data_IF_708075664769
#
_entry.id   IF_708075664769
#
_cell.length_a   1.000
_cell.length_b   1.000
_cell.length_c   1.000
_cell.angle_alpha   90.00
_cell.angle_beta   90.00
_cell.angle_gamma   90.00
#
_symmetry.space_group_name_H-M   'P 1'
#
loop_
_entity.id
_entity.type
_entity.pdbx_description
1 polymer ?
#
# COMPACT_ATOMS: atom_id res chain seq x y z
N UNK A 1 -11.35 22.41 -26.39
CA UNK A 1 -11.78 21.55 -27.20
C UNK A 1 -12.82 20.81 -27.31
N UNK A 2 -13.96 21.23 -26.62
CA UNK A 2 -15.19 20.66 -26.26
C UNK A 2 -16.69 21.27 -26.76
N UNK A 3 -16.16 21.96 -27.44
CA UNK A 3 -17.32 22.95 -27.99
C UNK A 3 -18.28 23.57 -29.26
N UNK A 4 -18.37 21.95 -29.13
CA UNK A 4 -19.32 21.18 -30.18
C UNK A 4 -20.61 20.15 -29.73
N UNK A 5 -21.68 20.81 -29.43
CA UNK A 5 -22.64 20.05 -28.66
C UNK A 5 -22.80 19.64 -30.24
N UNK A 6 -23.48 18.31 -30.11
CA UNK A 6 -23.58 17.54 -31.54
C UNK A 6 -25.23 18.18 -31.70
N UNK A 7 -25.52 17.95 -33.42
CA UNK A 7 -26.95 18.94 -33.47
C UNK A 7 -28.34 18.01 -32.80
N UNK A 8 -28.72 18.73 -32.08
CA UNK A 8 -30.21 18.24 -32.07
C UNK A 8 -30.85 17.51 -32.40
N UNK A 9 -30.70 16.40 -32.36
CA UNK A 9 -31.03 15.36 -33.33
C UNK A 9 -33.19 15.95 -33.59
N UNK A 10 -33.17 16.36 -34.74
CA UNK A 10 -34.57 16.63 -35.22
C UNK A 10 -35.43 15.66 -35.38
N UNK A 11 -36.52 15.31 -34.64
CA UNK A 11 -36.67 13.87 -34.85
C UNK A 11 -38.33 14.16 -35.68
N UNK A 12 -38.86 13.49 -36.30
CA UNK A 12 -39.92 13.88 -37.86
C UNK A 12 -41.23 13.23 -36.66
N UNK A 13 -41.38 13.05 -35.89
CA UNK A 13 -42.22 12.61 -35.07
C UNK A 13 -42.66 13.54 -33.99
N UNK A 14 -44.10 13.95 -33.34
CA UNK A 14 -44.85 14.33 -33.01
C UNK A 14 -44.43 14.55 -31.26
N UNK A 15 -44.20 14.85 -30.51
CA UNK A 15 -43.90 14.74 -28.78
C UNK A 15 -44.73 13.69 -28.14
N UNK A 16 -46.08 13.30 -28.72
CA UNK A 16 -46.75 12.64 -27.87
C UNK A 16 -46.43 10.94 -28.66
N UNK A 17 -46.04 11.07 -29.51
CA UNK A 17 -46.11 9.74 -30.06
C UNK A 17 -44.90 9.01 -29.30
N UNK A 18 -43.30 10.33 -29.30
CA UNK A 18 -42.64 9.68 -28.21
C UNK A 18 -42.60 9.61 -26.92
N UNK A 19 -42.90 9.94 -26.07
CA UNK A 19 -43.46 9.59 -24.75
C UNK A 19 -44.54 8.13 -25.03
N UNK A 20 -45.50 7.48 -25.54
CA UNK A 20 -45.73 6.28 -25.81
C UNK A 20 -44.78 5.50 -26.56
N UNK A 21 -44.04 5.69 -27.40
CA UNK A 21 -42.79 4.94 -27.42
C UNK A 21 -41.93 4.71 -26.32
N UNK A 22 -41.72 5.82 -25.24
CA UNK A 22 -40.84 5.76 -24.36
C UNK A 22 -41.46 5.02 -23.01
N UNK A 23 -42.93 4.93 -23.15
CA UNK A 23 -43.68 4.13 -21.87
C UNK A 23 -43.55 2.89 -22.25
N UNK A 24 -43.57 2.53 -23.53
CA UNK A 24 -43.98 0.98 -23.98
C UNK A 24 -42.67 0.13 -23.68
N UNK A 25 -41.65 1.03 -24.40
CA UNK A 25 -39.86 0.41 -24.18
C UNK A 25 -39.71 0.42 -22.52
N UNK A 26 -40.15 1.19 -21.69
CA UNK A 26 -39.98 1.20 -20.17
C UNK A 26 -41.02 0.11 -19.80
N UNK A 27 -42.25 -0.56 -20.20
CA UNK A 27 -43.04 -1.09 -19.79
C UNK A 27 -43.07 -2.34 -19.63
N UNK A 28 -41.97 -2.81 -20.70
CA UNK A 28 -41.78 -4.59 -20.94
C UNK A 28 -40.41 -5.13 -19.99
N UNK A 29 -39.64 -5.20 -18.81
CA UNK A 29 -39.19 -5.59 -17.88
C UNK A 29 -40.26 -7.19 -18.28
N UNK A 30 -38.99 -8.60 -19.09
CA UNK A 30 -39.30 -9.74 -18.77
C UNK A 30 -38.50 -10.17 -17.43
N UNK A 31 -39.63 -9.39 -16.15
CA UNK A 31 -39.19 -9.87 -14.85
C UNK A 31 -40.14 -10.45 -13.66
N UNK A 32 -40.66 -11.81 -14.42
CA UNK A 32 -41.56 -12.44 -13.61
C UNK A 32 -40.88 -14.04 -13.37
N UNK A 33 -39.85 -14.49 -13.73
CA UNK A 33 -39.41 -15.69 -13.92
C UNK A 33 -37.96 -15.69 -13.05
N UNK A 34 -37.77 -16.55 -12.27
CA UNK A 34 -36.20 -15.95 -11.12
C UNK A 34 -34.65 -16.23 -12.27
N UNK A 35 -33.85 -15.43 -11.52
CA UNK A 35 -32.59 -15.49 -12.00
C UNK A 35 -32.04 -14.13 -11.56
N UNK A 36 -31.98 -13.18 -10.84
CA UNK A 36 -31.96 -11.70 -11.03
C UNK A 36 -30.38 -11.73 -11.32
N UNK A 37 -29.42 -11.97 -10.91
CA UNK A 37 -27.58 -11.79 -10.94
C UNK A 37 -27.01 -12.16 -12.20
N UNK A 38 -27.56 -12.92 -12.97
CA UNK A 38 -26.96 -13.12 -14.09
C UNK A 38 -27.67 -12.75 -15.59
N UNK A 39 -28.95 -11.90 -15.75
CA UNK A 39 -29.91 -11.64 -16.24
C UNK A 39 -29.25 -10.26 -16.59
N UNK A 40 -29.12 -9.77 -15.58
CA UNK A 40 -28.76 -8.34 -15.46
C UNK A 40 -27.39 -8.11 -16.14
N UNK A 41 -26.49 -9.26 -15.92
CA UNK A 41 -25.23 -9.01 -16.70
C UNK A 41 -25.33 -9.64 -18.23
N UNK A 42 -25.96 -10.36 -18.62
CA UNK A 42 -26.57 -10.79 -20.01
C UNK A 42 -27.02 -9.79 -20.38
N UNK A 43 -27.93 -9.10 -20.13
CA UNK A 43 -28.23 -8.05 -20.99
C UNK A 43 -27.07 -6.45 -21.05
N UNK A 44 -26.50 -6.61 -20.23
CA UNK A 44 -25.46 -5.56 -19.81
C UNK A 44 -24.31 -5.76 -20.78
N UNK A 45 -24.15 -6.88 -21.48
CA UNK A 45 -23.17 -7.81 -22.26
C UNK A 45 -23.21 -7.90 -23.23
N UNK A 46 -25.18 -8.26 -23.70
CA UNK A 46 -25.51 -7.60 -24.43
C UNK A 46 -25.48 -6.36 -25.34
N UNK A 47 -25.70 -5.27 -24.47
CA UNK A 47 -25.96 -3.84 -24.90
C UNK A 47 -24.54 -3.19 -24.89
N UNK A 48 -23.55 -4.36 -24.55
CA UNK A 48 -21.94 -3.90 -24.83
C UNK A 48 -21.48 -4.50 -26.27
N UNK A 49 -21.89 -5.55 -26.69
CA UNK A 49 -21.27 -6.14 -27.95
C UNK A 49 -22.46 -5.09 -28.60
N UNK A 50 -23.16 -4.61 -28.49
CA UNK A 50 -23.16 -3.14 -29.61
C UNK A 50 -24.10 -3.84 -30.78
N UNK A 51 -24.62 -5.45 -30.08
CA UNK A 51 -25.87 -5.96 -31.03
C UNK A 51 -26.81 -4.72 -30.73
N UNK A 52 -27.43 -3.43 -31.39
CA UNK A 52 -28.36 -2.75 -31.49
C UNK A 52 -29.64 -3.54 -31.97
N UNK A 53 -30.53 -4.38 -31.57
CA UNK A 53 -31.79 -4.74 -31.96
C UNK A 53 -32.37 -3.37 -32.35
N UNK A 54 -32.82 -3.78 -33.37
CA UNK A 54 -33.94 -2.53 -33.81
C UNK A 54 -34.98 -2.57 -32.90
N UNK A 55 -35.93 -1.41 -32.84
CA UNK A 55 -36.82 -0.80 -31.62
C UNK A 55 -37.66 -1.95 -31.71
N UNK A 56 -37.83 -2.66 -30.29
CA UNK A 56 -39.49 -3.77 -30.36
C UNK A 56 -40.45 -3.54 -30.72
N UNK A 57 -41.11 -2.53 -31.23
CA UNK A 57 -42.43 -2.02 -31.73
C UNK A 57 -41.82 -2.00 -33.34
N UNK A 58 -40.64 -1.67 -33.98
CA UNK A 58 -40.23 -2.02 -35.76
C UNK A 58 -40.20 -3.81 -35.61
N UNK A 59 -39.83 -4.84 -34.96
CA UNK A 59 -39.52 -6.25 -34.71
C UNK A 59 -40.86 -6.79 -34.78
N UNK A 60 -41.74 -6.29 -34.14
CA UNK A 60 -43.20 -6.77 -34.17
C UNK A 60 -43.84 -6.58 -35.11
N UNK A 61 -44.04 -5.17 -35.51
CA UNK A 61 -44.84 -5.26 -37.17
C UNK A 61 -44.10 -5.47 -38.14
N UNK A 62 -43.07 -5.80 -38.26
CA UNK A 62 -42.74 -6.17 -38.98
C UNK A 62 -42.80 -7.65 -39.23
N UNK A 63 -42.71 -8.35 -37.92
CA UNK A 63 -42.66 -9.73 -38.01
C UNK A 63 -44.50 -10.09 -38.26
N UNK A 64 -45.39 -9.40 -37.48
CA UNK A 64 -47.03 -9.68 -38.03
C UNK A 64 -46.92 -9.37 -39.26
N UNK A 65 -46.38 -8.42 -39.98
CA UNK A 65 -47.13 -7.83 -41.48
C UNK A 65 -46.10 -9.33 -42.48
N UNK A 66 -44.68 -10.00 -41.96
CA UNK A 66 -44.15 -10.92 -42.57
C UNK A 66 -45.10 -12.04 -42.90
N UNK A 67 -45.60 -12.39 -41.27
CA UNK A 67 -46.31 -13.47 -40.71
C UNK A 67 -47.64 -13.61 -41.36
N UNK A 68 -47.97 -12.22 -41.89
CA UNK A 68 -49.78 -12.33 -42.63
C UNK A 68 -49.47 -12.72 -44.15
N UNK A 69 -48.14 -11.97 -44.42
CA UNK A 69 -48.04 -11.95 -45.88
C UNK A 69 -47.52 -13.49 -46.07
N UNK A 70 -47.30 -14.16 -45.18
CA UNK A 70 -46.82 -15.63 -45.30
C UNK A 70 -47.76 -16.66 -44.95
N UNK A 71 -49.19 -16.44 -43.79
CA UNK A 71 -49.91 -17.11 -44.04
C UNK A 71 -51.19 -16.65 -44.97
N UNK A 72 -51.11 -15.58 -45.77
CA UNK A 72 -52.03 -15.82 -46.49
C UNK A 72 -51.20 -16.27 -48.10
N UNK A 73 -51.88 -17.11 -48.28
CA UNK A 73 -51.21 -18.75 -49.32
C UNK A 73 -50.85 -18.08 -50.69
N UNK A 74 -51.70 -16.82 -51.52
CA UNK A 74 -52.07 -16.74 -52.48
C UNK A 74 -51.62 -14.66 -52.88
N UNK A 75 -50.65 -14.49 -52.34
CA UNK A 75 -49.89 -13.17 -52.47
C UNK A 75 -48.70 -13.48 -53.34
N UNK A 76 -48.42 -12.97 -54.71
CA UNK A 76 -47.29 -13.04 -55.28
C UNK A 76 -45.87 -12.60 -54.22
N UNK A 77 -44.64 -13.18 -54.25
CA UNK A 77 -43.76 -12.54 -53.01
C UNK A 77 -42.93 -11.62 -53.59
N UNK A 78 -43.16 -11.04 -54.69
CA UNK A 78 -42.71 -9.67 -55.62
C UNK A 78 -44.02 -9.47 -56.71
N UNK A 79 -43.91 -7.82 -56.49
CA UNK A 79 -44.58 -7.13 -57.43
C UNK A 79 -43.41 -6.59 -58.67
N UNK A 80 -42.88 -6.99 -59.84
CA UNK A 80 -41.95 -6.66 -60.25
C UNK A 80 -40.49 -7.68 -59.78
N UNK A 81 -39.84 -5.97 -59.67
CA UNK A 81 -38.47 -6.41 -58.89
C UNK A 81 -38.49 -5.95 -57.64
N UNK A 82 -39.76 -5.55 -57.27
CA UNK A 82 -39.65 -5.00 -55.34
C UNK A 82 -40.28 -6.46 -54.39
N UNK A 83 -39.66 -6.86 -53.68
CA UNK A 83 -39.93 -7.70 -52.75
C UNK A 83 -41.26 -7.20 -51.69
N UNK A 84 -42.45 -7.85 -51.53
CA UNK A 84 -43.03 -7.46 -50.41
C UNK A 84 -42.80 -7.03 -49.16
N UNK A 85 -41.22 -8.33 -49.21
CA UNK A 85 -41.31 -8.31 -47.27
C UNK A 85 -40.44 -7.70 -46.82
N UNK A 86 -41.02 -6.84 -45.95
CA UNK A 86 -39.94 -5.98 -45.15
C UNK A 86 -38.58 -6.30 -44.50
N UNK A 87 -38.16 -5.78 -45.22
CA UNK A 87 -36.08 -6.26 -44.50
C UNK A 87 -36.17 -6.25 -43.44
N UNK A 88 -35.21 -6.61 -42.62
CA UNK A 88 -34.83 -6.37 -41.39
C UNK A 88 -34.20 -4.79 -41.22
N UNK A 89 -34.55 -4.38 -39.92
CA UNK A 89 -34.46 -2.52 -39.88
C UNK A 89 -32.96 -2.59 -39.57
N UNK A 90 -32.13 -2.23 -39.79
CA UNK A 90 -30.62 -2.41 -39.31
C UNK A 90 -30.54 -1.52 -38.24
N UNK A 91 -29.45 -1.71 -37.34
CA UNK A 91 -29.06 -1.34 -35.93
C UNK A 91 -28.57 0.16 -36.17
N UNK A 92 -29.20 0.81 -35.06
CA UNK A 92 -28.48 2.40 -35.18
C UNK A 92 -27.06 2.17 -35.20
N UNK A 93 -26.44 3.22 -36.03
CA UNK A 93 -24.67 3.37 -35.93
C UNK A 93 -24.29 4.29 -34.70
N UNK A 94 -24.86 4.05 -33.70
CA UNK A 94 -24.69 5.22 -32.35
C UNK A 94 -23.61 4.26 -31.57
N UNK A 95 -22.26 5.32 -32.03
CA UNK A 95 -21.18 4.72 -30.72
C UNK A 95 -21.01 5.20 -29.63
N UNK A 96 -21.27 3.49 -29.17
CA UNK A 96 -21.64 3.89 -27.20
C UNK A 96 -19.65 3.67 -26.64
N UNK A 97 -19.65 4.45 -26.25
CA UNK A 97 -18.60 3.96 -24.68
C UNK A 97 -18.18 3.30 -23.85
N UNK A 98 -18.26 2.59 -22.82
CA UNK A 98 -18.16 1.99 -21.55
C UNK A 98 -16.81 2.20 -20.83
N UNK A 99 -16.89 3.29 -19.56
CA UNK A 99 -15.71 3.22 -19.32
C UNK A 99 -16.37 2.82 -17.66
N UNK A 100 -15.58 2.46 -17.00
CA UNK A 100 -15.95 1.34 -15.99
C UNK A 100 -14.42 1.58 -14.93
N UNK A 101 -14.51 1.85 -13.32
CA UNK A 101 -13.39 1.92 -12.41
C UNK A 101 -13.54 0.97 -11.72
N UNK A 102 -11.93 0.22 -11.10
CA UNK A 102 -12.00 -0.92 -10.05
C UNK A 102 -10.69 -0.93 -9.50
N UNK A 103 -10.72 -0.94 -8.51
CA UNK A 103 -9.11 -1.71 -7.67
C UNK A 103 -9.30 -3.05 -7.31
N UNK A 104 -10.60 -3.50 -7.72
CA UNK A 104 -10.52 -5.82 -7.96
C UNK A 104 -9.48 -6.09 -9.02
N UNK A 105 -8.74 -6.74 -8.21
CA UNK A 105 -7.86 -7.21 -9.42
C UNK A 105 -8.10 -8.20 -10.58
N UNK A 106 -7.60 -8.23 -12.07
CA UNK A 106 -8.31 -8.26 -13.13
C UNK A 106 -8.78 -10.14 -13.38
N UNK A 107 -7.53 -10.64 -12.30
CA UNK A 107 -7.85 -12.25 -12.05
C UNK A 107 -9.44 -12.84 -11.63
N UNK A 108 -9.65 -11.55 -10.97
CA UNK A 108 -11.17 -11.69 -9.70
C UNK A 108 -12.49 -11.69 -10.94
N UNK A 109 -12.08 -10.57 -11.63
CA UNK A 109 -13.38 -10.05 -12.77
C UNK A 109 -13.75 -11.19 -13.49
N UNK A 110 -14.97 -11.17 -13.73
CA UNK A 110 -15.26 -12.24 -14.95
C UNK A 110 -15.02 -12.56 -16.29
N UNK A 111 -14.03 -12.93 -16.59
CA UNK A 111 -14.20 -13.24 -17.91
C UNK A 111 -14.07 -12.90 -19.37
N UNK A 112 -15.99 -13.22 -18.57
CA UNK A 112 -16.59 -12.97 -20.04
C UNK A 112 -16.50 -11.10 -20.26
N UNK A 113 -16.41 -10.50 -18.94
CA UNK A 113 -16.42 -8.98 -19.12
C UNK A 113 -15.11 -8.26 -19.94
N UNK A 114 -14.05 -8.93 -19.88
CA UNK A 114 -12.89 -8.18 -20.09
C UNK A 114 -12.82 -8.52 -21.37
N UNK A 115 -13.35 -9.68 -22.18
CA UNK A 115 -13.08 -10.10 -23.49
C UNK A 115 -13.38 -8.98 -24.44
N UNK A 116 -12.33 -9.17 -25.35
CA UNK A 116 -12.12 -7.99 -26.62
C UNK A 116 -13.67 -8.16 -27.26
N UNK A 117 -14.04 -6.46 -27.65
CA UNK A 117 -15.61 -6.85 -27.71
C UNK A 117 -16.24 -5.76 -26.81
N UNK A 118 -15.76 -5.86 -25.45
CA UNK A 118 -16.78 -5.75 -24.31
C UNK A 118 -15.63 -4.45 -23.63
N UNK A 119 -15.19 -4.87 -22.44
CA UNK A 119 -14.24 -4.04 -21.63
C UNK A 119 -12.70 -4.15 -21.56
N UNK A 120 -12.79 -4.36 -22.81
CA UNK A 120 -11.59 -5.06 -23.35
C UNK A 120 -10.08 -4.11 -22.86
N UNK A 121 -10.22 -3.18 -23.24
CA UNK A 121 -9.21 -2.28 -23.33
C UNK A 121 -8.82 -1.64 -21.99
N UNK A 122 -8.16 -1.71 -20.60
CA UNK A 122 -7.89 -1.67 -20.09
C UNK A 122 -6.46 -0.76 -19.30
N UNK A 123 -6.90 0.55 -18.87
CA UNK A 123 -5.73 1.04 -18.59
C UNK A 123 -5.52 1.30 -16.91
N UNK A 124 -4.36 0.84 -16.69
CA UNK A 124 -3.68 0.90 -15.51
C UNK A 124 -3.28 2.05 -14.71
N UNK A 125 -4.42 2.59 -13.50
CA UNK A 125 -4.08 3.79 -12.98
C UNK A 125 -2.42 3.05 -11.70
N UNK A 126 -1.03 3.31 -11.89
CA UNK A 126 -0.48 3.45 -10.82
C UNK A 126 -0.77 4.78 -9.65
N UNK A 127 0.10 4.09 -8.57
CA UNK A 127 0.40 5.26 -7.61
C UNK A 127 1.23 6.10 -8.29
N UNK A 128 1.20 7.82 -8.05
CA UNK A 128 2.09 8.63 -8.20
C UNK A 128 3.86 8.19 -8.20
N UNK A 129 4.14 8.40 -9.22
CA UNK A 129 6.04 8.38 -8.65
C UNK A 129 6.36 9.98 -8.32
N UNK A 130 7.53 10.56 -8.17
CA UNK A 130 8.14 11.31 -6.94
C UNK A 130 8.00 12.56 -8.13
N UNK A 131 8.10 12.88 -9.29
CA UNK A 131 8.11 13.37 -10.08
C UNK A 131 6.26 14.13 -10.34
N UNK A 132 5.54 12.68 -10.36
CA UNK A 132 3.89 13.01 -10.97
C UNK A 132 3.45 13.94 -9.56
N UNK A 133 3.92 12.84 -8.36
CA UNK A 133 3.61 13.81 -7.15
C UNK A 133 4.25 15.17 -6.94
N UNK A 134 5.38 15.83 -7.50
CA UNK A 134 5.55 16.95 -7.56
C UNK A 134 4.68 18.10 -8.51
N UNK A 135 4.56 17.80 -9.46
CA UNK A 135 3.22 17.90 -10.23
C UNK A 135 1.78 18.21 -9.61
N UNK A 136 1.28 17.29 -8.89
CA UNK A 136 0.25 17.05 -8.32
C UNK A 136 0.41 18.07 -7.35
N UNK A 137 1.29 18.26 -6.57
CA UNK A 137 1.78 19.65 -5.40
C UNK A 137 1.43 20.63 -5.46
N UNK A 138 2.16 20.69 -7.35
CA UNK A 138 2.23 22.05 -7.89
C UNK A 138 0.52 22.45 -8.31
N UNK A 139 -0.20 21.32 -8.47
CA UNK A 139 -1.50 22.04 -8.82
C UNK A 139 -2.57 22.30 -7.45
N UNK A 140 -2.11 21.69 -6.55
CA UNK A 140 -2.75 21.70 -5.23
C UNK A 140 -2.52 22.81 -4.55
N UNK A 141 -1.73 23.09 -4.13
CA UNK A 141 -0.70 24.06 -3.62
C UNK A 141 -0.93 25.64 -4.24
N UNK A 142 -1.08 25.42 -5.50
CA UNK A 142 -2.02 27.07 -6.62
C UNK A 142 -3.34 27.04 -6.29
N UNK A 143 -4.25 26.03 -5.83
CA UNK A 143 -5.19 26.60 -5.11
C UNK A 143 -5.54 27.12 -3.64
N UNK A 144 -4.30 27.01 -2.74
CA UNK A 144 -4.42 26.74 -1.15
C UNK A 144 -3.19 28.43 -1.44
N UNK A 145 -3.53 28.79 0.18
CA UNK A 145 -2.60 29.73 0.51
C UNK A 145 -1.82 29.08 1.35
N UNK A 146 -0.74 29.19 0.52
CA UNK A 146 0.47 28.52 1.36
C UNK A 146 1.73 29.48 1.57
N UNK A 147 2.94 29.14 2.08
CA UNK A 147 4.20 29.56 2.30
C UNK A 147 4.94 29.69 1.57
N UNK A 148 5.52 30.71 1.02
CA UNK A 148 6.34 30.76 0.24
C UNK A 148 7.90 30.06 0.50
N UNK A 149 8.25 29.64 1.32
CA UNK A 149 9.00 28.53 1.74
C UNK A 149 8.76 26.98 0.34
N UNK A 150 7.27 26.95 0.82
CA UNK A 150 7.00 25.31 -0.09
C UNK A 150 7.16 25.24 -1.66
N UNK A 151 7.10 26.51 -2.06
CA UNK A 151 7.31 27.03 -3.58
C UNK A 151 9.01 26.92 -3.71
N UNK A 152 9.65 26.36 -3.04
CA UNK A 152 11.22 26.75 -3.34
C UNK A 152 11.58 24.92 -3.68
N UNK A 153 12.23 24.80 -5.04
CA UNK A 153 12.05 23.69 -5.54
C UNK A 153 12.73 22.25 -4.57
N UNK A 154 13.73 22.67 -3.46
CA UNK A 154 14.32 22.09 -2.89
C UNK A 154 13.25 21.51 -1.21
N UNK A 155 12.36 22.39 -1.10
CA UNK A 155 10.84 21.68 -0.34
C UNK A 155 10.45 20.99 -1.34
N UNK A 156 9.76 21.27 -2.24
CA UNK A 156 8.76 20.32 -3.18
C UNK A 156 9.62 18.99 -3.47
N UNK A 157 10.49 19.08 -4.04
CA UNK A 157 11.86 17.83 -3.93
C UNK A 157 10.97 17.26 -2.50
N UNK A 158 11.67 17.44 -1.33
CA UNK A 158 11.61 17.22 -0.21
C UNK A 158 9.88 16.34 0.24
N UNK A 159 9.12 17.57 0.12
CA UNK A 159 7.68 16.80 -0.20
C UNK A 159 7.20 15.62 -0.85
N UNK A 160 7.63 15.87 -2.35
CA UNK A 160 7.34 14.48 -2.84
C UNK A 160 8.42 13.52 -2.51
N UNK A 161 9.11 13.37 -2.27
CA UNK A 161 9.92 12.83 -1.58
C UNK A 161 9.68 12.38 -0.10
N UNK A 162 9.20 12.79 0.59
CA UNK A 162 8.22 12.00 1.95
C UNK A 162 6.87 11.72 2.50
N UNK A 163 6.47 12.01 0.83
CA UNK A 163 5.10 11.21 0.54
C UNK A 163 4.68 10.49 -0.46
N UNK A 164 5.96 9.53 -0.35
CA UNK A 164 5.71 7.86 -1.15
C UNK A 164 4.88 7.44 -0.61
N UNK A 165 3.74 6.78 -1.69
CA UNK A 165 2.87 5.79 -1.89
C UNK A 165 1.55 6.97 -2.16
N UNK A 166 1.95 8.12 -1.67
CA UNK A 166 0.43 9.27 -1.67
C UNK A 166 -0.08 8.85 -2.93
N UNK A 167 -1.59 8.96 -2.93
CA UNK A 167 -3.11 9.09 -4.06
C UNK A 167 -2.49 10.90 -4.36
N UNK A 168 -3.32 11.16 -5.21
CA UNK A 168 -3.44 12.43 -5.78
C UNK A 168 -4.79 12.65 -4.10
N UNK A 169 -5.84 11.87 -3.99
CA UNK A 169 -6.70 12.52 -3.10
C UNK A 169 -6.06 12.50 -1.74
N UNK A 170 -4.94 11.81 -1.51
CA UNK A 170 -4.23 12.16 -0.19
C UNK A 170 -3.64 13.25 0.17
N UNK A 171 -3.26 13.60 -1.15
CA UNK A 171 -2.10 14.91 -1.23
C UNK A 171 -3.10 16.45 -1.03
N UNK A 172 -4.42 16.28 -1.75
CA UNK A 172 -5.09 17.26 -1.45
C UNK A 172 -5.74 17.54 -0.25
N UNK A 173 -5.98 16.30 0.30
CA UNK A 173 -6.61 16.23 1.42
C UNK A 173 -5.17 16.51 2.55
N UNK A 174 -4.05 16.36 2.74
CA UNK A 174 -3.11 16.97 3.97
C UNK A 174 -2.84 18.80 3.37
N UNK A 175 -3.22 19.14 1.87
CA UNK A 175 -3.08 20.48 1.76
C UNK A 175 -4.07 21.22 2.04
N UNK A 176 -5.30 20.51 1.97
CA UNK A 176 -7.04 21.07 2.82
C UNK A 176 -6.75 21.08 4.30
N UNK A 177 -6.00 20.01 4.80
CA UNK A 177 -6.02 20.17 6.07
C UNK A 177 -4.89 21.03 7.23
N UNK A 178 -4.22 20.84 6.34
CA UNK A 178 -2.76 22.07 6.61
C UNK A 178 -3.32 23.45 6.59
N UNK A 179 -4.07 24.07 5.35
CA UNK A 179 -5.18 25.03 5.28
C UNK A 179 -6.09 25.32 6.56
N UNK A 180 -6.59 24.33 6.98
CA UNK A 180 -7.49 24.14 7.94
C UNK A 180 -6.47 24.30 9.79
N UNK A 181 -5.53 23.85 9.83
CA UNK A 181 -4.61 23.85 10.83
C UNK A 181 -4.15 25.30 11.04
N UNK A 182 -3.92 25.86 9.74
CA UNK A 182 -3.31 27.24 9.41
C UNK A 182 -4.20 28.41 10.08
N UNK A 183 -5.64 28.45 9.51
CA UNK A 183 -6.83 28.93 9.75
C UNK A 183 -7.10 29.23 11.38
N UNK A 184 -6.80 27.91 11.77
CA UNK A 184 -7.13 27.61 13.75
C UNK A 184 -6.68 28.75 14.86
N UNK A 185 -5.17 28.61 14.02
CA UNK A 185 -3.84 29.38 14.77
C UNK A 185 -4.05 31.04 14.36
N UNK A 186 -5.18 30.79 13.74
CA UNK A 186 -5.21 32.35 13.32
C UNK A 186 -4.27 33.30 11.96
N UNK A 187 -3.66 32.00 11.35
CA UNK A 187 -2.44 32.27 10.20
C UNK A 187 -3.53 32.33 8.96
N UNK A 188 -3.58 33.03 7.79
CA UNK A 188 -3.84 33.50 6.27
C UNK A 188 -3.31 31.89 5.62
N UNK A 189 -2.25 31.84 5.87
CA UNK A 189 -1.66 30.41 4.71
C UNK A 189 -1.14 29.49 5.98
N UNK A 190 -0.65 28.45 5.26
CA UNK A 190 -0.02 27.23 5.96
C UNK A 190 1.48 27.38 5.52
N UNK A 191 2.35 26.82 6.55
CA UNK A 191 3.97 26.28 6.43
C UNK A 191 4.06 25.30 6.41
N UNK A 192 4.90 24.94 6.69
CA UNK A 192 5.92 23.73 6.29
C UNK A 192 5.31 22.60 7.90
N UNK A 193 5.26 23.28 8.77
CA UNK A 193 4.68 22.32 9.81
C UNK A 193 3.52 21.86 9.75
N UNK A 194 2.51 23.06 9.51
CA UNK A 194 1.13 22.34 9.45
C UNK A 194 0.75 21.10 8.33
N UNK A 195 1.55 21.19 6.71
CA UNK A 195 1.18 20.18 6.37
C UNK A 195 2.12 18.70 6.59
N UNK A 196 2.88 18.92 7.55
CA UNK A 196 3.70 17.64 8.11
C UNK A 196 2.67 17.19 9.10
N UNK A 197 1.97 17.97 9.80
CA UNK A 197 1.02 17.59 11.09
C UNK A 197 -0.01 16.61 10.25
N UNK A 198 -0.58 17.99 8.85
CA UNK A 198 -1.71 16.91 8.17
C UNK A 198 -1.56 15.55 7.51
N UNK A 199 -0.41 15.55 6.96
CA UNK A 199 0.57 14.17 6.33
C UNK A 199 0.28 13.27 7.68
N UNK A 200 0.76 13.80 9.09
CA UNK A 200 0.96 12.78 9.99
C UNK A 200 -0.84 12.34 10.60
N UNK A 201 -1.51 13.12 10.54
CA UNK A 201 -3.24 12.83 10.77
C UNK A 201 -3.45 11.97 10.16
N UNK A 202 -2.90 12.00 8.33
CA UNK A 202 -3.55 10.66 7.85
C UNK A 202 -2.74 9.74 7.50
N UNK A 203 -1.54 9.99 8.02
CA UNK A 203 -0.77 8.23 8.22
C UNK A 203 -0.97 7.68 9.24
N UNK A 204 -1.40 8.18 10.52
CA UNK A 204 -1.30 7.78 11.58
C UNK A 204 -2.29 8.32 12.82
N UNK A 205 -3.19 9.22 12.39
CA UNK A 205 -4.69 9.62 12.72
C UNK A 205 -4.05 10.88 14.03
N UNK A 206 -4.91 11.37 14.07
CA UNK A 206 -4.66 12.91 15.13
C UNK A 206 -3.94 12.39 16.61
N UNK A 207 -3.30 13.25 16.80
CA UNK A 207 -2.11 12.83 17.88
C UNK A 207 -2.67 13.37 19.28
N UNK A 208 -2.80 12.50 20.45
CA UNK A 208 -3.20 12.51 21.35
C UNK A 208 -2.73 13.66 22.82
N UNK A 209 -3.33 14.41 23.08
CA UNK A 209 -2.40 15.40 23.73
C UNK A 209 -2.92 14.37 25.34
N UNK A 210 -1.37 14.32 25.56
CA UNK A 210 -1.36 13.34 26.94
C UNK A 210 -0.37 14.47 27.65
N UNK A 211 -0.57 13.99 29.44
CA UNK A 211 1.02 14.73 29.88
C UNK A 211 1.86 13.55 29.79
N UNK A 212 2.83 13.93 29.50
CA UNK A 212 3.94 12.81 29.01
C UNK A 212 4.81 12.59 30.32
N UNK A 213 4.86 11.53 30.92
CA UNK A 213 5.73 11.24 31.93
C UNK A 213 7.05 11.11 32.00
N UNK A 214 8.08 11.78 32.45
CA UNK A 214 9.53 11.63 31.98
C UNK A 214 9.72 10.58 31.47
N UNK A 215 9.98 9.51 33.00
CA UNK A 215 10.80 8.02 32.36
C UNK A 215 9.93 7.43 31.20
N UNK A 216 8.86 7.22 31.10
CA UNK A 216 8.23 7.07 29.73
C UNK A 216 8.56 7.69 28.81
N UNK A 217 8.38 9.00 28.76
CA UNK A 217 8.76 9.71 27.40
C UNK A 217 10.26 9.66 26.82
N UNK A 218 11.29 9.19 27.80
CA UNK A 218 12.50 8.73 27.30
C UNK A 218 12.82 7.14 27.18
N UNK A 219 11.62 6.42 27.60
CA UNK A 219 12.00 5.09 27.30
C UNK A 219 11.40 5.00 25.90
N UNK A 220 10.11 5.95 25.49
CA UNK A 220 9.88 5.80 24.26
C UNK A 220 10.83 6.33 23.22
N UNK A 221 11.52 7.85 23.46
CA UNK A 221 12.30 7.96 22.74
C UNK A 221 14.21 7.47 22.05
N UNK A 222 14.09 6.58 23.63
CA UNK A 222 15.38 5.61 23.15
C UNK A 222 14.58 4.45 21.90
N UNK A 223 13.92 3.99 22.47
CA UNK A 223 12.29 2.74 21.99
C UNK A 223 12.63 3.20 19.88
N UNK A 224 12.25 4.43 19.93
CA UNK A 224 12.00 5.05 18.39
C UNK A 224 13.48 5.66 17.82
N UNK A 225 14.34 5.69 18.74
CA UNK A 225 15.74 6.40 18.28
C UNK A 225 16.38 4.82 17.81
N UNK A 226 16.18 3.39 18.63
CA UNK A 226 16.17 2.16 18.20
C UNK A 226 16.65 1.90 16.88
N UNK A 227 15.06 2.32 16.68
CA UNK A 227 14.81 1.95 15.10
C UNK A 227 15.28 3.11 14.07
N UNK A 228 15.25 4.01 14.29
CA UNK A 228 16.21 5.13 13.50
C UNK A 228 17.62 4.68 12.95
N UNK A 229 18.30 4.73 14.21
CA UNK A 229 19.22 4.29 13.95
C UNK A 229 19.82 3.14 13.58
N UNK A 230 19.23 1.54 13.83
CA UNK A 230 19.34 0.74 12.74
C UNK A 230 18.95 0.92 11.51
N UNK A 231 17.95 1.74 10.97
CA UNK A 231 17.39 1.95 9.85
C UNK A 231 18.24 2.58 9.00
N UNK A 232 18.98 3.56 9.36
CA UNK A 232 19.74 4.63 8.90
C UNK A 232 21.52 3.78 8.28
N UNK A 233 21.59 2.69 9.25
CA UNK A 233 22.57 1.29 9.10
C UNK A 233 22.54 0.66 8.28
N UNK A 234 21.75 -0.11 8.26
CA UNK A 234 21.19 -1.52 7.66
C UNK A 234 20.50 -1.09 6.59
N UNK A 235 20.03 -0.15 6.63
CA UNK A 235 18.62 -0.14 5.65
C UNK A 235 19.11 1.15 4.49
N UNK A 236 20.04 1.58 4.02
CA UNK A 236 21.11 2.75 2.96
C UNK A 236 20.03 3.20 2.03
N UNK A 237 19.10 2.07 1.43
CA UNK A 237 18.57 1.99 0.38
C UNK A 237 16.94 2.60 0.73
N UNK A 238 16.68 3.30 2.20
CA UNK A 238 15.94 3.59 2.98
C UNK A 238 16.33 5.07 3.05
N UNK A 239 15.29 5.79 3.75
CA UNK A 239 15.54 7.53 3.91
C UNK A 239 14.41 7.13 4.78
N UNK A 240 14.73 7.63 6.38
CA UNK A 240 13.96 8.00 7.50
C UNK A 240 12.78 9.45 6.88
N UNK A 241 11.80 9.09 6.90
CA UNK A 241 10.47 10.58 6.57
C UNK A 241 10.94 11.08 8.05
N UNK A 242 10.51 10.07 9.33
CA UNK A 242 9.79 10.77 10.27
C UNK A 242 10.23 9.79 11.98
N UNK A 243 10.04 10.72 12.57
CA UNK A 243 10.68 10.20 13.97
C UNK A 243 9.81 10.68 15.27
N UNK A 244 9.06 10.27 15.96
CA UNK A 244 8.06 10.97 16.59
C UNK A 244 8.23 10.24 18.20
N UNK A 245 8.34 10.89 19.21
CA UNK A 245 7.13 10.21 20.10
C UNK A 245 6.01 11.10 21.12
N UNK A 246 5.58 11.49 20.14
CA UNK A 246 3.63 11.86 20.18
C UNK A 246 2.83 10.97 20.33
N UNK A 247 2.15 10.19 20.94
CA UNK A 247 0.95 9.19 21.26
C UNK A 247 0.03 9.29 19.84
N UNK A 248 -0.19 8.13 19.09
CA UNK A 248 -1.23 8.12 18.25
C UNK A 248 -1.95 7.08 18.20
N UNK A 249 -3.14 7.37 18.50
CA UNK A 249 -4.35 5.79 18.67
C UNK A 249 -3.61 4.46 19.92
N UNK A 250 -2.96 3.62 19.67
CA UNK A 250 -2.31 2.87 20.33
C UNK A 250 -0.91 2.93 20.32
N UNK A 251 -0.17 3.80 19.39
CA UNK A 251 1.24 3.93 19.75
C UNK A 251 1.95 4.95 20.64
N UNK A 252 3.09 4.39 21.30
CA UNK A 252 3.04 5.88 21.95
C UNK A 252 4.31 6.69 20.85
N UNK A 253 5.04 6.21 20.14
CA UNK A 253 6.09 6.56 18.91
C UNK A 253 6.21 5.96 17.74
N UNK A 254 6.37 6.43 16.71
CA UNK A 254 7.02 5.77 15.77
C UNK A 254 8.47 6.46 14.82
N UNK A 255 8.90 5.69 14.17
CA UNK A 255 10.05 5.50 13.25
C UNK A 255 9.24 5.29 11.59
N UNK A 256 9.19 6.41 10.91
CA UNK A 256 8.63 6.07 9.30
C UNK A 256 10.00 6.16 8.59
N UNK A 257 10.05 5.16 7.63
CA UNK A 257 11.20 5.28 6.57
C UNK A 257 10.38 5.03 4.93
N UNK A 258 10.98 6.00 3.95
CA UNK A 258 10.61 5.82 2.47
C UNK A 258 11.62 5.01 1.72
N UNK A 259 11.41 4.42 0.58
CA UNK A 259 12.76 3.94 -0.16
C UNK A 259 12.75 5.31 -1.16
N UNK A 260 14.56 5.16 -1.38
CA UNK A 260 14.69 6.86 -1.74
C UNK A 260 14.56 6.30 -3.43
N UNK A 261 14.69 5.04 -4.02
CA UNK A 261 14.31 5.23 -5.53
C UNK A 261 12.93 4.14 -5.31
N UNK A 262 12.05 4.28 -6.04
CA UNK A 262 10.60 3.21 -6.19
C UNK A 262 11.30 2.02 -7.02
N UNK A 263 11.17 0.51 -5.86
CA UNK A 263 12.21 -0.84 -6.39
C UNK A 263 10.23 -1.53 -6.41
N UNK A 264 10.15 -2.44 -7.56
CA UNK A 264 9.55 -3.62 -6.80
C UNK A 264 10.12 -4.62 -6.74
N UNK A 265 11.16 -5.09 -5.79
CA UNK A 265 12.04 -6.33 -5.17
C UNK A 265 12.79 -6.01 -4.16
N UNK A 266 13.05 -7.01 -3.29
CA UNK A 266 13.95 -6.82 -2.32
C UNK A 266 14.89 -7.54 -2.62
N UNK A 267 16.58 -7.58 -1.55
CA UNK A 267 16.94 -8.13 -1.96
C UNK A 267 17.04 -9.14 -0.37
N UNK A 268 17.21 -10.36 -0.29
CA UNK A 268 17.47 -11.13 1.20
C UNK A 268 18.89 -10.12 2.37
N UNK A 269 19.52 -9.06 2.13
CA UNK A 269 20.28 -8.31 2.38
C UNK A 269 19.22 -7.27 3.50
N UNK A 270 18.08 -6.63 2.09
CA UNK A 270 17.65 -5.72 2.63
C UNK A 270 16.37 -5.97 3.76
N UNK A 271 16.48 -7.51 3.13
CA UNK A 271 14.89 -8.26 4.12
C UNK A 271 15.91 -8.38 5.75
N UNK A 272 16.61 -8.47 5.42
CA UNK A 272 17.61 -9.19 7.34
C UNK A 272 17.99 -7.25 7.87
N UNK A 273 18.13 -6.28 7.00
CA UNK A 273 18.45 -4.99 7.36
C UNK A 273 16.95 -4.58 8.13
N UNK A 274 15.66 -5.26 7.17
CA UNK A 274 14.48 -4.73 7.76
C UNK A 274 14.08 -5.21 9.42
N UNK A 275 14.19 -6.30 9.44
CA UNK A 275 14.39 -6.97 10.68
C UNK A 275 15.21 -6.86 12.01
N UNK A 276 16.21 -6.21 11.17
CA UNK A 276 17.84 -5.13 12.13
C UNK A 276 16.79 -4.24 12.95
N UNK A 277 16.15 -3.10 11.96
CA UNK A 277 15.69 -2.53 12.17
C UNK A 277 14.36 -2.66 13.10
N UNK A 278 13.63 -3.43 12.69
CA UNK A 278 12.48 -3.92 13.78
C UNK A 278 12.91 -4.21 14.97
N UNK A 279 13.93 -5.24 15.40
CA UNK A 279 14.22 -5.57 16.46
C UNK A 279 15.63 -4.24 17.03
N UNK A 280 15.43 -3.11 16.65
CA UNK A 280 16.63 -2.14 16.93
C UNK A 280 16.09 -1.21 18.17
N UNK A 281 14.50 -1.52 18.28
CA UNK A 281 14.22 -1.01 19.36
C UNK A 281 14.04 -1.76 20.77
N UNK A 282 13.79 -3.02 20.63
CA UNK A 282 14.00 -4.20 21.86
C UNK A 282 15.40 -4.33 21.92
N UNK A 283 16.31 -3.96 21.47
CA UNK A 283 17.77 -4.17 21.35
C UNK A 283 17.81 -2.57 22.23
N UNK A 284 17.60 -1.30 21.97
CA UNK A 284 17.62 -0.48 22.66
C UNK A 284 17.31 -0.21 23.88
N UNK A 285 15.66 -0.41 24.14
CA UNK A 285 15.38 -1.10 25.59
C UNK A 285 16.59 -1.96 26.27
N UNK A 286 17.00 -3.14 26.04
CA UNK A 286 17.97 -3.96 26.51
C UNK A 286 19.26 -3.14 26.78
N UNK A 287 19.89 -2.45 25.97
CA UNK A 287 20.84 -1.78 25.86
C UNK A 287 20.85 -0.77 27.38
N UNK A 288 19.73 0.10 27.21
CA UNK A 288 19.59 1.08 28.23
C UNK A 288 19.22 0.85 29.39
N UNK A 289 18.07 -0.40 29.43
CA UNK A 289 17.34 -0.82 31.24
C UNK A 289 17.28 -2.20 31.08
N UNK A 290 17.97 -2.86 30.58
CA UNK A 290 18.06 -4.14 30.75
C UNK A 290 17.08 -4.74 31.23
N UNK A 291 16.04 -4.22 30.17
CA UNK A 291 14.75 -4.83 30.10
C UNK A 291 13.76 -4.46 29.37
N UNK A 292 12.63 -5.02 28.81
CA UNK A 292 11.96 -4.13 28.18
C UNK A 292 10.75 -3.57 28.49
N UNK A 293 9.83 -2.51 27.96
CA UNK A 293 8.24 -2.29 27.68
C UNK A 293 7.63 -3.41 26.98
N UNK A 294 6.32 -3.73 27.15
CA UNK A 294 5.23 -3.89 26.59
C UNK A 294 5.14 -3.26 25.01
N UNK A 295 5.85 -2.49 24.89
CA UNK A 295 5.72 -2.13 23.29
C UNK A 295 5.80 -2.84 22.50
N UNK A 296 7.20 -3.16 22.63
CA UNK A 296 8.01 -4.12 21.66
C UNK A 296 7.59 -5.50 21.09
N UNK A 297 6.07 -5.29 21.30
CA UNK A 297 5.06 -6.83 21.42
C UNK A 297 4.29 -6.51 19.64
N UNK A 298 4.66 -5.49 19.36
CA UNK A 298 4.00 -5.12 17.90
C UNK A 298 5.55 -5.52 16.76
N UNK A 299 6.46 -5.17 17.23
CA UNK A 299 7.60 -5.46 16.89
C UNK A 299 8.09 -6.50 16.72
N UNK A 300 8.24 -7.42 17.40
CA UNK A 300 8.58 -8.88 17.96
C UNK A 300 7.78 -9.65 16.80
N UNK A 301 6.16 -9.11 17.18
CA UNK A 301 5.11 -9.81 15.87
C UNK A 301 5.24 -9.50 14.35
N UNK A 302 5.94 -8.62 14.07
CA UNK A 302 5.96 -8.18 12.83
C UNK A 302 7.19 -9.11 12.70
N UNK A 303 8.61 -8.78 13.35
CA UNK A 303 9.62 -9.38 13.04
C UNK A 303 9.62 -11.06 12.47
N UNK A 304 8.94 -11.41 13.95
CA UNK A 304 8.32 -13.26 13.73
C UNK A 304 7.70 -12.96 11.93
N UNK A 305 7.07 -12.36 11.64
CA UNK A 305 5.91 -12.73 10.27
C UNK A 305 6.83 -12.18 9.23
N UNK A 306 7.72 -11.29 9.43
CA UNK A 306 8.84 -11.54 8.24
C UNK A 306 10.01 -12.38 7.77
N UNK A 307 10.19 -12.82 9.28
CA UNK A 307 11.34 -13.94 8.93
C UNK A 307 10.65 -15.37 8.29
N UNK A 308 9.29 -15.65 8.84
CA UNK A 308 8.46 -16.55 8.30
C UNK A 308 8.61 -16.47 6.52
N UNK A 309 8.04 -14.90 6.45
CA UNK A 309 7.81 -14.60 5.07
C UNK A 309 9.06 -15.18 4.06
N UNK A 310 9.95 -14.91 4.33
CA UNK A 310 11.99 -14.63 3.68
C UNK A 310 11.63 -16.50 3.48
N UNK A 311 11.42 -17.25 4.72
CA UNK A 311 11.90 -18.22 4.69
C UNK A 311 10.61 -19.57 3.68
N UNK A 312 9.23 -18.62 4.01
CA UNK A 312 7.85 -19.50 3.32
C UNK A 312 7.59 -19.33 1.81
N UNK A 313 7.89 -18.17 1.54
CA UNK A 313 7.61 -17.46 -0.02
C UNK A 313 8.69 -16.89 -0.21
N UNK A 314 9.84 -16.11 0.26
CA UNK A 314 10.89 -15.95 -0.53
C UNK A 314 12.23 -16.81 -1.03
N UNK A 315 12.09 -17.78 -0.34
CA UNK A 315 12.92 -19.16 -0.21
C UNK A 315 13.88 -17.85 0.03
N UNK A 316 14.56 -17.37 1.04
CA UNK A 316 15.15 -16.68 1.71
C UNK A 316 16.12 -17.12 3.25
N UNK A 317 16.62 -18.29 3.03
CA UNK A 317 16.97 -18.98 3.98
C UNK A 317 18.39 -18.35 5.11
N UNK A 318 18.38 -19.13 6.42
CA UNK A 318 19.27 -17.80 7.18
C UNK A 318 21.15 -17.58 6.40
N UNK A 319 21.77 -16.53 6.07
CA UNK A 319 22.65 -16.83 5.37
C UNK A 319 24.06 -17.35 6.02
N UNK A 320 24.74 -17.95 5.87
CA UNK A 320 26.13 -18.14 6.63
C UNK A 320 26.99 -17.61 7.38
N UNK A 321 27.29 -17.41 8.36
CA UNK A 321 28.09 -16.24 9.10
C UNK A 321 29.27 -16.54 8.56
N UNK A 322 30.15 -15.40 7.84
CA UNK A 322 31.11 -14.78 7.76
C UNK A 322 32.52 -15.27 9.08
N UNK A 323 33.51 -15.76 9.36
CA UNK A 323 33.83 -16.40 10.33
C UNK A 323 35.16 -15.81 9.85
N UNK A 324 35.69 -15.35 8.79
CA UNK A 324 37.06 -14.53 8.40
C UNK A 324 38.00 -15.18 9.30
N UNK A 325 38.10 -16.91 9.19
CA UNK A 325 39.38 -17.58 10.81
C UNK A 325 39.04 -17.50 11.40
N UNK A 326 38.15 -16.88 12.62
CA UNK A 326 37.94 -17.15 13.95
C UNK A 326 37.09 -18.68 13.77
N UNK A 327 37.54 -18.91 15.00
CA UNK A 327 37.49 -20.53 15.50
C UNK A 327 37.21 -20.49 16.82
N UNK A 328 36.61 -21.55 17.20
CA UNK A 328 36.74 -22.03 18.91
C UNK A 328 37.74 -22.96 18.64
N UNK A 329 38.96 -22.76 19.67
CA UNK A 329 40.53 -23.55 19.61
C UNK A 329 40.28 -24.78 19.56
N UNK A 330 39.12 -25.71 19.69
CA UNK A 330 38.76 -26.80 19.29
C UNK A 330 38.07 -27.89 18.39
N UNK A 331 37.45 -26.88 17.40
CA UNK A 331 36.49 -27.18 16.80
C UNK A 331 36.88 -26.49 15.01
N UNK A 332 36.86 -27.19 13.99
CA UNK A 332 36.85 -26.81 12.71
C UNK A 332 35.72 -25.31 12.42
N UNK A 333 36.14 -24.88 11.32
CA UNK A 333 35.32 -23.61 11.10
C UNK A 333 33.81 -24.16 10.89
N UNK A 334 33.55 -25.65 10.24
CA UNK A 334 32.04 -25.77 10.03
C UNK A 334 31.23 -26.13 10.90
N UNK A 335 32.03 -26.72 12.42
CA UNK A 335 31.59 -27.16 13.48
C UNK A 335 31.33 -25.61 14.22
N UNK A 336 32.35 -24.74 13.92
CA UNK A 336 32.00 -23.26 14.75
C UNK A 336 30.86 -22.76 14.19
N UNK A 337 30.76 -23.06 12.61
CA UNK A 337 29.78 -22.28 12.32
C UNK A 337 28.23 -22.74 12.44
N UNK A 338 28.20 -24.35 12.65
CA UNK A 338 27.09 -25.13 13.06
C UNK A 338 26.53 -24.32 14.65
N UNK A 339 27.56 -24.29 15.47
CA UNK A 339 27.39 -23.92 16.65
C UNK A 339 27.06 -22.41 16.77
N UNK A 340 27.64 -21.64 15.93
CA UNK A 340 26.91 -19.96 16.10
C UNK A 340 25.24 -20.45 15.59
N UNK A 341 24.95 -20.72 13.96
CA UNK A 341 23.69 -21.22 13.82
C UNK A 341 23.04 -21.80 14.99
N UNK A 342 23.35 -22.30 15.99
CA UNK A 342 22.51 -23.35 17.06
C UNK A 342 22.33 -21.83 17.47
N UNK A 343 23.36 -21.06 18.49
CA UNK A 343 22.76 -20.33 19.30
C UNK A 343 21.82 -18.93 18.96
N UNK A 344 22.04 -19.09 17.55
CA UNK A 344 21.19 -18.00 16.91
C UNK A 344 19.93 -18.39 16.55
N UNK A 345 19.53 -19.83 16.57
CA UNK A 345 18.06 -20.65 16.41
C UNK A 345 17.52 -20.19 18.32
N UNK A 346 18.58 -20.87 19.06
CA UNK A 346 17.69 -20.43 20.48
C UNK A 346 17.48 -18.63 20.33
N UNK A 347 17.97 -18.11 20.40
CA UNK A 347 17.92 -16.40 20.58
C UNK A 347 16.01 -16.48 19.49
N UNK A 348 16.21 -16.55 18.39
CA UNK A 348 15.30 -16.34 17.53
C UNK A 348 13.99 -16.90 17.88
N UNK A 349 14.40 -18.54 18.70
CA UNK A 349 13.10 -19.26 19.30
C UNK A 349 12.52 -18.75 20.73
N UNK A 350 13.12 -18.24 21.36
CA UNK A 350 13.17 -17.10 22.27
C UNK A 350 12.10 -15.85 21.98
N UNK A 351 12.18 -15.48 21.03
CA UNK A 351 11.95 -14.32 20.26
C UNK A 351 10.48 -14.25 19.79
N UNK A 352 10.43 -15.62 19.42
CA UNK A 352 9.00 -16.24 18.56
C UNK A 352 8.21 -16.58 19.17
N UNK A 353 8.73 -17.32 20.71
CA UNK A 353 7.70 -17.69 21.63
C UNK A 353 7.16 -17.02 22.34
N UNK A 354 7.50 -15.59 22.65
CA UNK A 354 6.98 -14.54 23.44
C UNK A 354 5.79 -13.91 22.60
N UNK A 355 5.63 -13.81 20.98
CA UNK A 355 4.84 -13.08 20.68
C UNK A 355 3.59 -14.23 20.56
N UNK A 356 3.27 -15.40 20.94
CA UNK A 356 2.51 -16.06 21.00
C UNK A 356 1.13 -15.51 21.44
N UNK A 357 0.75 -14.59 21.03
CA UNK A 357 -1.06 -14.19 20.89
C UNK A 357 -1.64 -15.17 20.13
N UNK A 358 -2.56 -15.06 20.97
CA UNK A 358 -4.05 -16.30 20.31
C UNK A 358 -3.94 -15.99 18.82
N UNK A 359 -3.98 -17.85 18.17
CA UNK A 359 -5.01 -18.12 17.05
C UNK A 359 -5.20 -17.07 16.01
N UNK A 360 -5.02 -16.92 14.87
CA UNK A 360 -5.21 -17.16 13.60
C UNK A 360 -4.37 -16.60 12.70
N UNK A 361 -3.25 -17.10 12.44
CA UNK A 361 -2.21 -17.48 11.50
C UNK A 361 -3.36 -18.33 10.54
N UNK A 362 -4.29 -17.71 10.15
CA UNK A 362 -4.93 -18.27 8.94
C UNK A 362 -4.01 -19.15 7.54
N UNK A 363 -4.89 -19.83 6.99
CA UNK A 363 -3.42 -21.53 6.01
C UNK A 363 -2.67 -20.22 5.26
N UNK A 364 -1.98 -19.38 5.52
CA UNK A 364 -0.44 -18.24 5.00
C UNK A 364 0.52 -19.49 4.74
N UNK A 365 1.12 -19.21 3.73
CA UNK A 365 2.60 -18.98 4.07
C UNK A 365 3.63 -18.97 5.61
N UNK A 366 3.11 -17.88 6.18
CA UNK A 366 3.37 -17.98 7.48
C UNK A 366 2.96 -19.05 8.64
N UNK A 367 1.82 -19.20 8.78
CA UNK A 367 1.25 -20.85 9.56
C UNK A 367 1.95 -21.93 9.04
N UNK A 368 2.55 -22.20 7.78
CA UNK A 368 3.63 -23.26 7.22
C UNK A 368 4.48 -23.46 7.77
N UNK A 369 4.87 -22.27 7.58
CA UNK A 369 6.43 -22.14 8.34
C UNK A 369 6.80 -22.62 9.71
N UNK A 370 5.82 -21.87 10.70
CA UNK A 370 5.76 -22.02 11.81
C UNK A 370 5.55 -23.09 12.25
N UNK A 371 4.25 -24.21 11.54
CA UNK A 371 4.62 -25.53 12.08
C UNK A 371 5.41 -26.44 11.20
N UNK A 372 5.67 -26.43 10.54
CA UNK A 372 7.19 -27.30 9.97
C UNK A 372 8.34 -26.75 10.77
N UNK A 373 8.81 -27.88 11.62
CA UNK A 373 9.99 -27.39 12.68
C UNK A 373 11.46 -27.06 11.89
N UNK A 374 11.51 -27.84 10.58
CA UNK A 374 12.91 -27.41 9.71
C UNK A 374 13.20 -25.92 9.57
N UNK A 375 11.44 -25.78 8.37
CA UNK A 375 11.34 -24.09 8.38
C UNK A 375 11.42 -22.76 9.54
N UNK A 376 10.77 -23.31 10.71
CA UNK A 376 10.76 -22.80 11.81
C UNK A 376 11.93 -22.13 12.42
N UNK A 377 13.13 -23.39 12.27
CA UNK A 377 14.39 -23.24 12.71
C UNK A 377 14.99 -22.61 11.55
N UNK A 378 14.92 -22.29 10.65
CA UNK A 378 15.57 -21.41 9.55
C UNK A 378 15.18 -20.00 10.10
N UNK A 379 13.80 -20.00 10.62
CA UNK A 379 13.43 -18.41 10.49
C UNK A 379 13.94 -17.78 12.03
N UNK A 380 13.63 -18.89 12.90
CA UNK A 380 14.64 -18.63 14.53
C UNK A 380 16.33 -18.06 14.33
N UNK A 381 16.79 -18.98 12.95
CA UNK A 381 18.36 -18.50 13.00
C UNK A 381 18.70 -17.00 12.62
N UNK A 382 17.44 -17.00 11.34
CA UNK A 382 17.90 -15.35 10.59
C UNK A 382 17.07 -14.21 11.77
N UNK A 383 16.15 -14.51 12.96
CA UNK A 383 15.88 -13.62 13.91
C UNK A 383 16.58 -13.55 14.79
N UNK A 384 17.01 -15.00 15.34
CA UNK A 384 18.50 -14.53 16.35
C UNK A 384 19.42 -13.79 15.89
N UNK A 385 20.19 -13.97 14.84
CA UNK A 385 21.23 -12.99 13.86
C UNK A 385 20.53 -11.69 13.40
N UNK A 386 19.37 -11.60 13.11
CA UNK A 386 19.13 -10.15 13.40
C UNK A 386 18.70 -9.45 14.88
N UNK A 387 18.72 -9.91 15.46
CA UNK A 387 18.71 -9.31 16.95
C UNK A 387 19.72 -9.34 17.52
N UNK A 388 20.73 -10.33 17.40
CA UNK A 388 21.88 -10.49 18.15
C UNK A 388 22.53 -8.98 17.57
N UNK A 389 22.92 -8.85 16.26
CA UNK A 389 23.41 -8.03 15.41
C UNK A 389 22.84 -6.44 15.87
N UNK A 390 21.55 -6.36 16.34
CA UNK A 390 20.54 -5.37 16.67
C UNK A 390 21.41 -4.63 17.43
N UNK A 391 21.16 -5.78 18.75
CA UNK A 391 21.85 -5.11 20.14
C UNK A 391 23.41 -4.99 20.41
N UNK A 392 23.85 -5.61 19.33
CA UNK A 392 25.55 -5.18 19.84
C UNK A 392 25.68 -4.41 18.93
N UNK A 393 24.99 -3.23 17.72
CA UNK A 393 24.72 -2.49 17.16
C UNK A 393 24.80 -1.11 18.38
N UNK A 394 23.65 -1.20 19.14
CA UNK A 394 22.91 -0.32 19.77
C UNK A 394 23.78 -0.80 20.79
N UNK A 395 24.36 -1.50 21.33
CA UNK A 395 25.49 -1.24 22.40
C UNK A 395 26.65 -0.21 21.70
N UNK A 396 27.27 -0.94 20.60
CA UNK A 396 28.57 0.03 20.41
C UNK A 396 28.25 1.54 19.97
N UNK A 397 26.94 2.09 19.65
CA UNK A 397 26.27 3.07 19.32
C UNK A 397 25.67 4.02 20.60
N UNK A 398 25.75 3.37 21.48
CA UNK A 398 24.93 3.63 22.93
C UNK A 398 24.81 5.30 22.90
N UNK A 399 25.86 5.94 22.88
CA UNK A 399 26.07 7.75 22.55
C UNK A 399 25.00 8.35 21.97
N UNK A 400 25.25 7.40 20.56
CA UNK A 400 24.95 8.04 19.77
C UNK A 400 23.17 7.82 19.48
N UNK A 401 23.19 6.86 20.25
CA UNK A 401 21.31 6.50 19.98
C UNK A 401 20.83 7.80 21.30
N UNK A 402 21.58 7.89 22.44
CA UNK A 402 21.18 9.02 23.37
C UNK A 402 21.27 10.28 22.85
N UNK A 403 21.98 10.30 22.32
CA UNK A 403 22.11 11.88 21.54
C UNK A 403 20.75 11.83 20.43
N UNK A 404 20.41 11.24 19.85
CA UNK A 404 19.29 11.02 18.91
C UNK A 404 17.58 11.15 19.81
N UNK A 405 17.82 9.88 20.68
CA UNK A 405 16.96 10.23 21.61
C UNK A 405 16.79 11.62 22.57
N UNK A 406 17.70 12.14 23.14
CA UNK A 406 17.47 13.70 23.55
C UNK A 406 16.90 14.75 22.37
N UNK A 407 17.15 14.62 21.70
CA UNK A 407 16.50 15.76 20.02
C UNK A 407 15.45 15.82 19.89
N UNK A 408 14.72 13.96 19.91
CA UNK A 408 13.29 13.92 19.58
C UNK A 408 13.00 14.20 21.09
N UNK A 409 13.34 14.45 22.37
CA UNK A 409 12.57 14.47 23.59
C UNK A 409 12.19 16.18 23.38
N UNK A 410 12.87 16.64 22.83
CA UNK A 410 13.24 18.60 22.69
C UNK A 410 12.06 18.65 21.50
N UNK A 411 12.64 18.26 20.91
CA UNK A 411 11.25 18.39 19.47
C UNK A 411 10.33 17.66 19.48
N UNK A 412 9.95 16.96 20.16
CA UNK A 412 8.99 15.93 20.16
C UNK A 412 8.42 15.15 18.98
N UNK A 413 9.06 15.44 17.51
CA UNK A 413 9.17 15.34 16.73
C UNK A 413 10.06 15.53 15.50
N UNK A 414 10.11 14.87 15.02
CA UNK A 414 11.45 15.10 13.87
C UNK A 414 10.85 14.50 12.29
N UNK A 415 11.41 15.56 11.26
CA UNK A 415 10.80 14.88 9.91
C UNK A 415 11.69 15.55 8.41
N UNK A 416 11.63 14.61 7.48
CA UNK A 416 12.37 14.59 6.27
C UNK A 416 13.95 15.36 6.58
N UNK A 417 14.25 16.37 5.74
CA UNK A 417 15.97 16.60 5.95
C UNK A 417 16.48 16.77 7.42
N UNK A 418 15.96 17.34 8.11
CA UNK A 418 16.09 17.50 9.94
C UNK A 418 16.41 15.77 10.21
N UNK A 419 16.15 14.93 10.30
CA UNK A 419 16.08 13.85 10.74
C UNK A 419 17.28 13.00 10.30
N UNK A 420 17.30 13.25 8.56
CA UNK A 420 18.20 12.64 7.93
C UNK A 420 19.63 13.58 8.23
N UNK A 421 19.44 14.47 8.71
CA UNK A 421 20.87 15.65 9.00
C UNK A 421 21.40 14.84 10.22
N UNK A 422 20.10 14.86 11.22
CA UNK A 422 20.70 14.16 12.56
C UNK A 422 21.27 13.41 12.89
N UNK A 423 20.72 11.79 11.75
CA UNK A 423 21.28 10.57 12.09
C UNK A 423 22.57 10.54 11.63
N UNK A 424 22.83 11.61 10.19
CA UNK A 424 24.38 11.54 9.23
C UNK A 424 25.51 12.14 10.54
N UNK A 425 24.89 12.82 11.34
CA UNK A 425 26.28 13.59 12.13
C UNK A 425 26.54 12.44 13.43
N UNK A 426 25.70 11.72 13.36
CA UNK A 426 26.39 10.70 14.88
C UNK A 426 26.89 9.73 14.30
N UNK A 427 27.39 9.33 13.00
CA UNK A 427 28.22 8.56 12.56
C UNK A 427 28.20 7.50 13.16
N UNK A 428 27.02 7.09 12.98
CA UNK A 428 26.86 5.64 13.89
C UNK A 428 28.03 4.32 12.77
N UNK A 429 28.13 3.43 13.64
CA UNK A 429 29.48 2.13 13.11
C UNK A 429 28.64 1.33 12.67
N UNK A 430 28.76 -0.04 12.14
CA UNK A 430 28.30 -1.23 12.08
C UNK A 430 29.89 -1.75 12.64
N UNK A 431 29.94 -2.08 14.38
CA UNK A 431 30.61 -3.22 14.49
C UNK A 431 30.67 -4.31 13.89
N UNK A 432 32.16 -4.59 14.04
CA UNK A 432 32.69 -6.08 13.42
C UNK A 432 32.24 -7.42 14.55
N UNK A 433 31.81 -7.94 14.42
CA UNK A 433 31.11 -9.05 15.36
C UNK A 433 32.27 -10.66 15.22
N UNK A 434 32.50 -11.22 16.42
CA UNK A 434 33.11 -12.03 16.49
C UNK A 434 32.47 -12.85 17.42
N UNK A 435 31.66 -14.07 16.59
CA UNK A 435 30.51 -14.81 16.88
C UNK A 435 31.23 -15.78 18.14
N UNK A 436 32.28 -16.04 18.26
CA UNK A 436 32.87 -16.87 18.81
C UNK A 436 33.50 -16.63 20.82
N UNK A 437 33.42 -14.74 20.68
CA UNK A 437 33.66 -14.54 21.86
C UNK A 437 31.99 -14.38 22.69
N UNK A 438 32.25 -14.56 23.85
CA UNK A 438 30.60 -14.88 24.83
C UNK A 438 29.91 -13.41 25.06
N UNK A 439 30.97 -12.22 24.97
CA UNK A 439 30.57 -10.76 25.37
C UNK A 439 29.67 -10.64 24.76
N UNK A 440 29.78 -10.49 23.33
CA UNK A 440 28.84 -10.24 22.13
C UNK A 440 27.31 -10.81 22.18
N UNK A 441 26.76 -11.94 22.83
CA UNK A 441 25.91 -12.57 22.96
C UNK A 441 24.71 -12.00 23.84
N UNK A 442 23.78 -11.88 23.05
CA UNK A 442 22.61 -11.46 24.27
C UNK A 442 22.22 -11.88 25.45
N UNK A 443 22.48 -11.50 26.55
CA UNK A 443 21.90 -12.13 28.13
C UNK A 443 20.14 -12.08 27.83
N UNK A 444 19.67 -13.69 27.57
CA UNK A 444 18.34 -13.78 26.90
C UNK A 444 17.81 -15.06 27.97
#
# INVERSE_FOLDING_TARGET
MFEQRAPERQTVYPAWMQKVGNIVNQGIFPGMMGGQGQLALNQLLVTMDGIDNPPFTKRFLRNRINSLLDAIYIVPRRIGRVSLRLRPPRPRGDQIYFIGATNVPMDVLDPALTRPGRMGRHVWFRTPTKEDRKDIFDLYLDKVRHSEELDTPARRDEIARITNGYSPAMIEQICSMALTNAHHEGKAEFEWAHLVDAMTVIESGTAISIQYVEHETRATAIHEAGHAAAAHVYRPDLESSRLSIRMRGRSLGHHQSFQREERFSEWQSEAMGNLIHILGAMAAERVFYDQNTNGVGGDLQSATQDAAWMVGTSGMGPQPVELNGVKFADESEEQTRERIMKRFEKIGLTLMNRTRGSADFHADPIAAVLQDPYKRASAAQILGQAYATAENFIAANRDAVERIAQEVIDKKELYGDELVTLLNQQNLKKPELDWTRDEIWPRM
#
